data_IF_062097996471
#
_entry.id   IF_062097996471
#
_cell.length_a   1.000
_cell.length_b   1.000
_cell.length_c   1.000
_cell.angle_alpha   90.00
_cell.angle_beta   90.00
_cell.angle_gamma   90.00
#
_symmetry.space_group_name_H-M   'P 1'
#
loop_
_entity.id
_entity.type
_entity.pdbx_description
1 polymer ?
#
# COMPACT_ATOMS: atom_id res chain seq x y z
N UNK A 1 46.36 -10.65 47.58
CA UNK A 1 47.07 -10.72 46.44
C UNK A 1 45.95 -10.96 45.40
N UNK A 2 45.67 -10.36 44.06
CA UNK A 2 45.22 -10.42 43.49
C UNK A 2 43.72 -11.81 43.22
N UNK A 3 42.40 -11.50 43.22
CA UNK A 3 41.79 -11.09 42.42
C UNK A 3 41.86 -11.54 40.41
N UNK A 4 40.91 -11.98 40.66
CA UNK A 4 40.69 -12.80 38.75
C UNK A 4 38.89 -12.54 38.54
N UNK A 5 38.27 -11.52 38.88
CA UNK A 5 37.20 -11.95 38.09
C UNK A 5 37.32 -12.08 36.60
N UNK A 6 36.44 -13.40 36.49
CA UNK A 6 36.22 -13.68 34.88
C UNK A 6 34.77 -13.64 34.74
N UNK A 7 34.74 -12.34 34.71
CA UNK A 7 33.17 -11.44 34.07
C UNK A 7 33.33 -12.15 32.34
N UNK A 8 33.21 -13.32 32.45
CA UNK A 8 33.14 -14.01 30.57
C UNK A 8 31.85 -12.80 29.69
N UNK A 9 32.10 -11.73 29.38
CA UNK A 9 31.38 -11.06 28.47
C UNK A 9 30.78 -12.11 27.15
N UNK A 10 29.73 -12.55 27.88
CA UNK A 10 28.47 -13.16 26.71
C UNK A 10 28.33 -12.04 25.59
N UNK A 11 28.90 -12.23 24.50
CA UNK A 11 28.38 -11.35 23.46
C UNK A 11 26.84 -11.27 23.48
N UNK A 12 26.08 -9.78 23.76
CA UNK A 12 25.08 -9.44 23.63
C UNK A 12 24.64 -9.55 21.86
N UNK A 13 24.14 -11.19 21.60
CA UNK A 13 23.57 -10.86 20.52
C UNK A 13 22.84 -10.61 20.59
N UNK A 14 22.49 -9.11 20.18
CA UNK A 14 21.71 -8.40 19.83
C UNK A 14 21.26 -8.83 18.59
N UNK A 15 20.84 -9.65 18.45
CA UNK A 15 19.62 -10.00 17.40
C UNK A 15 18.55 -9.32 17.27
N UNK A 16 19.23 -8.22 15.86
CA UNK A 16 18.38 -7.49 15.39
C UNK A 16 17.88 -7.73 14.27
N UNK A 17 15.99 -8.02 14.41
CA UNK A 17 14.85 -7.89 13.79
C UNK A 17 15.84 -6.67 12.29
N UNK A 18 15.16 -7.08 11.04
CA UNK A 18 15.60 -6.08 10.06
C UNK A 18 14.46 -5.89 9.66
N UNK A 19 14.49 -4.88 8.68
CA UNK A 19 13.28 -4.51 7.45
C UNK A 19 13.95 -3.67 6.39
N UNK A 20 13.17 -4.38 5.16
CA UNK A 20 13.60 -3.13 4.16
C UNK A 20 13.12 -1.61 4.27
N UNK A 21 13.68 -0.90 3.64
CA UNK A 21 13.06 0.29 3.06
C UNK A 21 13.52 0.94 2.30
N UNK A 22 12.46 0.38 1.01
CA UNK A 22 12.97 0.63 -0.16
C UNK A 22 11.31 0.98 -1.05
N UNK A 23 11.23 1.61 -2.55
CA UNK A 23 10.49 1.22 -3.51
C UNK A 23 11.10 1.19 -4.32
N UNK A 24 10.15 0.67 -5.66
CA UNK A 24 9.97 0.60 -7.10
C UNK A 24 10.64 1.70 -7.66
N UNK A 25 11.47 1.90 -8.94
CA UNK A 25 11.90 3.12 -9.15
C UNK A 25 10.85 4.06 -9.81
N UNK A 26 9.69 3.68 -10.31
CA UNK A 26 8.33 4.18 -10.84
C UNK A 26 7.68 5.22 -9.78
N UNK A 27 7.38 4.27 -9.01
CA UNK A 27 6.76 4.97 -7.63
C UNK A 27 7.71 6.39 -7.39
N UNK A 28 8.48 7.05 -7.88
CA UNK A 28 9.57 8.27 -7.74
C UNK A 28 8.20 9.43 -8.07
N UNK A 29 7.97 9.40 -9.43
CA UNK A 29 6.64 9.75 -10.01
C UNK A 29 5.45 9.64 -9.94
N UNK A 30 5.14 8.70 -9.27
CA UNK A 30 4.15 7.78 -9.11
C UNK A 30 3.49 7.63 -8.02
N UNK A 31 4.02 8.41 -7.22
CA UNK A 31 3.83 7.64 -5.36
C UNK A 31 2.16 7.52 -5.32
N UNK A 32 1.37 8.36 -6.08
CA UNK A 32 -0.35 8.10 -5.33
C UNK A 32 -0.73 6.71 -5.64
N UNK A 33 0.31 6.20 -6.42
CA UNK A 33 -0.25 4.02 -6.60
C UNK A 33 -0.18 3.85 -5.12
N UNK A 34 0.58 3.88 -4.32
CA UNK A 34 0.53 3.79 -3.07
C UNK A 34 0.03 3.80 -2.17
N UNK A 35 -1.21 4.83 -2.40
CA UNK A 35 -2.54 5.20 -1.09
C UNK A 35 -1.66 6.05 -0.24
N UNK A 36 -0.10 5.79 0.27
CA UNK A 36 0.35 6.33 1.09
C UNK A 36 0.27 8.43 1.15
N UNK A 37 0.62 8.61 2.39
CA UNK A 37 0.07 10.18 2.53
C UNK A 37 1.49 10.80 2.33
N UNK A 38 2.46 10.00 2.44
CA UNK A 38 3.88 10.88 2.15
C UNK A 38 4.60 9.98 1.86
N UNK A 39 5.59 10.21 0.79
CA UNK A 39 7.03 9.62 0.95
C UNK A 39 8.24 9.89 1.77
N UNK A 40 8.64 8.95 2.39
CA UNK A 40 9.32 9.17 3.26
C UNK A 40 10.80 9.55 2.90
N UNK A 41 11.61 10.38 3.44
CA UNK A 41 12.53 11.78 2.66
C UNK A 41 13.92 10.57 2.61
N UNK A 42 13.99 9.59 3.07
CA UNK A 42 15.39 8.68 3.22
C UNK A 42 14.73 7.10 2.62
N UNK A 43 13.84 7.74 1.59
CA UNK A 43 13.72 6.23 1.18
C UNK A 43 14.51 6.12 -0.60
N UNK A 44 14.72 4.59 -0.30
CA UNK A 44 15.78 4.42 -1.52
C UNK A 44 14.80 4.21 -2.14
N UNK A 45 14.98 4.57 -3.87
CA UNK A 45 14.42 4.16 -5.23
C UNK A 45 15.72 3.17 -5.36
N UNK A 46 14.68 1.93 -6.04
CA UNK A 46 15.98 0.67 -6.32
C UNK A 46 15.20 -0.39 -6.58
N UNK A 47 15.41 -1.03 -8.17
CA UNK A 47 15.07 -2.12 -8.78
C UNK A 47 14.85 -3.48 -7.75
N UNK A 48 16.08 -3.83 -7.00
CA UNK A 48 16.55 -4.40 -5.99
C UNK A 48 14.61 -4.71 -5.03
N UNK A 49 14.34 -3.73 -5.02
CA UNK A 49 12.98 -3.92 -3.86
C UNK A 49 11.98 -4.64 -4.26
N UNK A 50 12.30 -5.45 -5.46
CA UNK A 50 11.59 -6.81 -5.94
C UNK A 50 11.92 -7.97 -5.81
N UNK A 51 12.77 -7.65 -5.38
CA UNK A 51 13.91 -8.87 -5.55
C UNK A 51 13.88 -10.03 -4.07
N UNK A 52 14.74 -11.16 -3.77
CA UNK A 52 14.99 -11.89 -2.93
C UNK A 52 16.01 -11.49 -2.36
N UNK A 53 16.16 -11.51 -1.27
CA UNK A 53 17.06 -11.71 0.20
C UNK A 53 18.50 -11.16 -0.47
N UNK A 54 18.98 -12.43 -1.11
CA UNK A 54 19.98 -12.47 -1.55
C UNK A 54 20.78 -11.19 -2.56
N UNK A 55 19.85 -9.83 -2.52
CA UNK A 55 20.44 -8.86 -3.74
C UNK A 55 19.80 -7.58 -2.67
N UNK A 56 19.59 -7.30 -1.48
CA UNK A 56 19.15 -6.32 -1.11
C UNK A 56 19.99 -5.44 -0.40
N UNK A 57 20.63 -3.94 -0.83
CA UNK A 57 21.59 -3.31 -0.67
C UNK A 57 21.49 -2.81 0.76
N UNK A 58 22.84 -2.86 1.45
CA UNK A 58 22.92 -2.70 2.81
C UNK A 58 22.29 -1.17 3.25
N UNK A 59 22.11 -0.11 2.35
CA UNK A 59 21.82 1.12 2.40
C UNK A 59 19.94 1.29 2.76
N UNK A 60 18.78 -0.21 2.31
CA UNK A 60 17.85 -0.29 2.61
C UNK A 60 17.28 -0.47 3.44
N UNK A 61 18.65 -1.32 4.29
CA UNK A 61 18.50 -2.45 5.53
C UNK A 61 18.29 -1.08 7.15
N UNK A 62 16.90 -1.12 7.52
CA UNK A 62 16.86 -0.82 9.13
C UNK A 62 16.69 -1.95 9.96
N UNK A 63 17.49 -0.89 10.98
CA UNK A 63 17.38 -2.00 12.55
C UNK A 63 16.66 -1.55 13.50
N UNK A 64 15.63 -0.90 12.89
CA UNK A 64 14.67 -0.49 14.35
C UNK A 64 13.54 0.03 13.39
N UNK A 65 12.31 -0.63 13.95
CA UNK A 65 10.83 0.05 13.35
C UNK A 65 10.30 0.60 14.40
N UNK A 66 9.63 1.57 14.28
CA UNK A 66 8.55 1.49 15.86
C UNK A 66 7.01 1.47 15.76
N UNK A 67 6.34 0.87 14.57
CA UNK A 67 5.56 -0.10 14.38
C UNK A 67 5.74 -1.35 13.44
N UNK A 68 5.08 -1.74 12.58
CA UNK A 68 5.32 -2.94 11.92
C UNK A 68 6.18 -2.63 10.55
N UNK A 69 6.94 -3.63 10.11
CA UNK A 69 7.59 -3.77 8.99
C UNK A 69 6.82 -4.43 7.87
N UNK A 70 6.36 -3.35 6.96
CA UNK A 70 5.34 -4.13 5.88
C UNK A 70 6.07 -4.12 4.24
N UNK A 71 5.51 -4.65 3.54
CA UNK A 71 5.62 -4.96 2.04
C UNK A 71 4.45 -4.87 1.42
N UNK A 72 4.04 -4.23 0.38
CA UNK A 72 3.12 -3.83 -0.76
C UNK A 72 3.33 -3.82 -2.25
N UNK A 73 2.73 -4.88 -2.94
CA UNK A 73 2.68 -4.97 -4.39
C UNK A 73 1.85 -3.77 -4.73
N UNK A 74 2.19 -3.66 -5.78
CA UNK A 74 1.01 -2.75 -6.86
C UNK A 74 1.28 -3.46 -8.63
N UNK A 75 0.01 -3.84 -8.98
CA UNK A 75 0.16 -4.51 -10.50
C UNK A 75 -0.28 -3.42 -11.07
N UNK A 76 0.78 -2.86 -12.24
CA UNK A 76 -0.33 -1.71 -12.78
C UNK A 76 0.99 -1.98 -14.35
N UNK A 77 0.51 -1.39 -15.40
CA UNK A 77 1.40 -1.39 -16.89
C UNK A 77 2.31 -2.49 -17.17
N UNK A 78 1.89 -3.78 -16.80
CA UNK A 78 2.42 -5.16 -16.89
C UNK A 78 4.05 -5.17 -16.18
N UNK A 79 3.55 -4.39 -15.17
CA UNK A 79 4.80 -4.77 -14.18
C UNK A 79 4.31 -4.88 -12.60
N UNK A 80 5.53 -5.33 -11.75
CA UNK A 80 4.93 -5.16 -10.48
C UNK A 80 5.88 -4.04 -9.70
N UNK A 81 5.57 -3.26 -8.67
CA UNK A 81 5.34 -1.93 -8.10
C UNK A 81 5.61 -2.39 -6.76
N UNK A 82 6.82 -2.24 -5.87
CA UNK A 82 6.91 -2.78 -4.30
C UNK A 82 7.56 -1.69 -3.87
N UNK A 83 6.80 -1.29 -2.58
CA UNK A 83 6.68 -0.92 -1.40
C UNK A 83 7.34 -1.84 -0.24
N UNK A 84 8.35 -1.11 0.62
CA UNK A 84 8.75 -1.72 1.74
C UNK A 84 8.95 -0.68 2.53
N UNK A 85 8.73 -1.09 3.85
CA UNK A 85 9.78 -0.17 4.86
C UNK A 85 8.81 -0.36 6.53
N UNK A 86 9.20 0.36 7.21
CA UNK A 86 8.48 0.73 8.57
C UNK A 86 7.21 1.75 8.54
N UNK A 87 6.21 0.95 8.54
CA UNK A 87 4.91 1.53 8.23
C UNK A 87 5.03 3.22 9.05
N UNK A 88 5.15 3.51 9.83
CA UNK A 88 4.96 4.63 10.85
C UNK A 88 5.95 5.58 9.89
N UNK A 89 6.78 5.58 8.84
CA UNK A 89 7.66 6.44 7.95
C UNK A 89 6.65 6.77 6.94
N UNK A 90 5.56 5.90 6.48
CA UNK A 90 4.58 6.59 5.20
C UNK A 90 3.38 7.19 5.58
N UNK A 91 3.19 7.68 7.04
CA UNK A 91 2.20 7.28 7.97
C UNK A 91 2.37 8.91 8.35
N UNK A 92 1.11 9.77 8.55
CA UNK A 92 1.43 11.00 9.27
C UNK A 92 1.53 10.76 10.71
N UNK A 93 2.42 10.98 11.45
CA UNK A 93 3.39 11.08 12.63
C UNK A 93 1.98 11.60 13.61
N UNK A 94 1.89 10.63 14.71
CA UNK A 94 0.86 11.23 15.61
C UNK A 94 -0.80 10.93 15.39
N UNK A 95 -1.26 10.65 14.32
CA UNK A 95 -2.62 9.92 13.89
C UNK A 95 -2.49 8.61 14.04
N UNK A 96 -3.04 8.33 14.63
CA UNK A 96 -3.25 6.85 15.79
C UNK A 96 -4.19 5.79 14.92
N UNK A 97 -5.35 6.73 14.25
CA UNK A 97 -5.72 6.02 13.11
C UNK A 97 -4.73 5.20 12.17
N UNK A 98 -4.03 6.12 11.26
CA UNK A 98 -3.44 5.64 10.10
C UNK A 98 -2.40 4.17 11.10
N UNK A 99 -2.08 4.27 12.14
CA UNK A 99 -0.92 3.36 12.31
C UNK A 99 -1.78 1.92 12.42
N UNK A 100 -0.90 1.16 12.04
CA UNK A 100 -0.63 -0.49 12.24
C UNK A 100 -0.06 -0.66 13.06
N UNK A 101 -0.38 -1.61 14.09
CA UNK A 101 0.28 -2.19 15.31
C UNK A 101 0.39 -3.74 15.48
N UNK A 102 -0.53 -4.14 15.32
CA UNK A 102 -0.55 -5.65 15.79
C UNK A 102 -0.26 -6.52 14.20
N UNK A 103 1.19 -7.57 15.15
CA UNK A 103 1.36 -8.46 13.96
C UNK A 103 0.43 -9.67 12.85
N UNK A 104 0.88 -10.28 12.60
CA UNK A 104 0.81 -10.47 11.10
C UNK A 104 -0.06 -10.40 10.39
N UNK A 105 -0.34 -9.54 9.38
CA UNK A 105 -1.72 -9.26 9.09
C UNK A 105 -1.07 -9.49 7.40
N UNK A 106 -1.97 -9.96 6.35
CA UNK A 106 -1.75 -10.48 4.98
C UNK A 106 -3.17 -10.31 3.89
N UNK A 107 -2.97 -9.30 3.19
CA UNK A 107 -4.16 -9.21 2.42
C UNK A 107 -3.93 -9.36 0.51
N UNK A 108 -4.41 -9.91 0.28
CA UNK A 108 -4.31 -9.89 -1.23
C UNK A 108 -5.34 -9.78 -2.24
N UNK A 109 -5.16 -9.53 -3.68
CA UNK A 109 -6.79 -9.04 -4.71
C UNK A 109 -5.81 -9.08 -5.57
N UNK A 110 -6.69 -10.23 -6.87
CA UNK A 110 -6.42 -10.80 -7.95
C UNK A 110 -6.86 -9.44 -8.94
N UNK A 111 -6.42 -8.91 -9.55
CA UNK A 111 -6.70 -7.43 -10.52
C UNK A 111 -6.91 -8.04 -12.13
N UNK A 112 -7.79 -8.39 -12.22
CA UNK A 112 -8.10 -9.21 -13.39
C UNK A 112 -7.92 -8.17 -14.97
N UNK A 113 -8.49 -7.10 -14.63
CA UNK A 113 -8.00 -5.22 -15.43
C UNK A 113 -6.27 -5.44 -15.59
N UNK A 114 -5.91 -6.24 -14.94
CA UNK A 114 -4.46 -5.93 -14.98
C UNK A 114 -3.43 -7.20 -15.53
N UNK A 115 -2.50 -7.12 -16.40
CA UNK A 115 -2.33 -8.64 -16.66
C UNK A 115 -0.94 -7.98 -16.76
N UNK A 116 -0.14 -9.57 -16.21
CA UNK A 116 1.35 -9.46 -16.14
C UNK A 116 2.01 -10.65 -17.19
N UNK A 117 2.75 -10.00 -17.70
CA UNK A 117 3.61 -11.11 -18.63
C UNK A 117 4.38 -11.73 -17.47
N UNK A 118 4.83 -13.28 -17.32
CA UNK A 118 5.69 -13.41 -16.91
C UNK A 118 7.33 -13.75 -17.43
N UNK A 119 8.20 -13.60 -16.37
CA UNK A 119 9.66 -13.18 -16.75
C UNK A 119 10.41 -14.93 -17.12
N UNK A 120 9.74 -15.52 -16.78
CA UNK A 120 10.17 -16.94 -17.13
C UNK A 120 9.38 -17.36 -18.49
N UNK A 121 8.24 -16.95 -19.41
CA UNK A 121 8.09 -17.58 -20.48
C UNK A 121 6.80 -16.35 -21.14
N UNK A 122 7.45 -15.83 -21.70
CA UNK A 122 7.14 -14.44 -22.34
C UNK A 122 5.79 -14.68 -22.93
N UNK A 123 5.15 -16.14 -23.41
CA UNK A 123 4.03 -16.15 -23.94
C UNK A 123 2.72 -16.27 -22.60
N UNK A 124 3.20 -16.78 -21.59
CA UNK A 124 2.03 -16.68 -20.44
C UNK A 124 1.80 -15.44 -19.66
N UNK A 125 0.94 -15.24 -19.44
CA UNK A 125 0.16 -13.71 -19.46
C UNK A 125 -0.90 -14.03 -17.90
N UNK A 126 -0.96 -13.70 -17.09
CA UNK A 126 -1.36 -13.98 -15.29
C UNK A 126 -2.04 -12.19 -15.11
N UNK A 127 -3.12 -12.46 -14.24
CA UNK A 127 -3.78 -11.87 -13.74
C UNK A 127 -2.77 -11.25 -12.88
N UNK A 128 -2.62 -9.65 -12.56
CA UNK A 128 -1.86 -8.77 -11.93
C UNK A 128 -2.54 -9.10 -10.13
N UNK A 129 -1.71 -9.19 -9.38
CA UNK A 129 -2.05 -9.26 -7.92
C UNK A 129 -1.34 -8.29 -7.45
N UNK A 130 -2.73 -7.20 -6.60
CA UNK A 130 -2.02 -6.45 -5.46
C UNK A 130 -1.80 -7.43 -3.91
N UNK A 131 -0.85 -6.76 -3.29
CA UNK A 131 -0.77 -7.74 -2.27
C UNK A 131 -0.34 -6.45 -1.08
N UNK A 132 -0.73 -6.56 0.13
CA UNK A 132 -0.29 -5.77 0.87
C UNK A 132 0.02 -7.14 2.51
N UNK A 133 1.39 -7.17 2.97
CA UNK A 133 1.78 -7.59 4.65
C UNK A 133 2.43 -6.86 5.47
N UNK A 134 2.17 -7.33 6.50
CA UNK A 134 2.44 -6.62 8.02
C UNK A 134 3.48 -7.73 8.60
N UNK A 135 4.56 -7.39 9.06
CA UNK A 135 5.12 -8.35 9.75
C UNK A 135 5.43 -7.36 11.07
N UNK A 136 5.40 -7.90 12.23
CA UNK A 136 5.77 -6.99 13.71
C UNK A 136 7.70 -7.38 13.55
N UNK A 137 8.07 -6.11 14.24
CA UNK A 137 9.37 -5.95 14.26
C UNK A 137 9.78 -6.47 15.85
N UNK A 138 10.09 -6.85 15.72
CA UNK A 138 11.13 -7.45 17.04
C UNK A 138 12.74 -7.79 16.92
N UNK A 139 13.29 -8.54 18.47
CA UNK A 139 14.51 -8.79 18.02
C UNK A 139 14.57 -10.35 17.64
N UNK A 140 13.55 -10.92 17.19
CA UNK A 140 14.08 -12.37 16.17
C UNK A 140 14.74 -11.82 14.97
N UNK A 141 15.82 -12.82 14.82
CA UNK A 141 16.89 -12.91 13.65
C UNK A 141 15.89 -13.27 12.49
N UNK A 142 16.12 -12.12 11.31
CA UNK A 142 16.09 -11.82 9.68
C UNK A 142 15.40 -10.72 9.47
N UNK A 143 14.97 -10.83 7.99
CA UNK A 143 14.30 -9.63 7.80
C UNK A 143 12.60 -10.03 7.65
N UNK A 144 12.00 -9.04 8.20
CA UNK A 144 10.67 -9.30 8.57
C UNK A 144 9.46 -8.74 6.72
N UNK A 145 9.73 -8.03 6.07
CA UNK A 145 9.38 -7.58 5.52
C UNK A 145 9.91 -7.61 3.36
N UNK A 146 10.46 -9.19 2.95
CA UNK A 146 10.63 -8.91 1.64
C UNK A 146 10.28 -10.98 1.40
N UNK A 147 9.40 -10.84 2.09
CA UNK A 147 8.45 -12.51 1.36
C UNK A 147 7.94 -12.63 0.00
N UNK A 148 7.71 -11.35 0.11
CA UNK A 148 7.51 -11.41 -1.70
C UNK A 148 8.43 -10.97 -2.75
N UNK A 149 8.28 -11.83 -3.56
CA UNK A 149 8.87 -11.24 -4.99
C UNK A 149 8.38 -11.35 -6.20
N UNK A 150 8.73 -10.95 -7.59
CA UNK A 150 8.36 -11.07 -8.53
C UNK A 150 8.42 -12.66 -8.90
N UNK A 151 9.12 -13.50 -8.38
CA UNK A 151 9.12 -14.68 -9.10
C UNK A 151 7.93 -15.40 -8.47
N UNK A 152 7.39 -15.23 -7.58
CA UNK A 152 6.51 -15.92 -6.37
C UNK A 152 4.95 -15.15 -7.22
N UNK A 153 5.16 -13.61 -7.37
CA UNK A 153 3.60 -12.95 -7.76
C UNK A 153 3.55 -14.13 -9.27
N UNK A 154 4.64 -14.58 -9.95
CA UNK A 154 4.20 -14.72 -11.71
C UNK A 154 4.02 -16.16 -11.16
N UNK A 155 4.00 -16.70 -10.55
CA UNK A 155 3.22 -18.48 -10.44
C UNK A 155 2.27 -19.07 -10.74
N UNK A 156 1.88 -19.64 -11.79
CA UNK A 156 0.63 -19.87 -11.93
C UNK A 156 -0.51 -20.07 -10.76
N UNK A 157 0.08 -21.14 -10.07
CA UNK A 157 -0.77 -21.21 -8.56
C UNK A 157 -0.27 -19.73 -7.39
N UNK A 158 -0.12 -19.03 -7.40
CA UNK A 158 0.13 -17.77 -6.52
C UNK A 158 -0.86 -17.68 -5.86
N UNK A 159 -2.29 -18.16 -5.71
CA UNK A 159 -3.27 -18.40 -4.75
C UNK A 159 -3.14 -19.48 -3.57
N UNK A 160 -2.46 -20.42 -4.23
CA UNK A 160 -2.20 -21.50 -3.09
C UNK A 160 -1.17 -21.13 -2.17
N UNK A 161 -0.13 -20.84 -2.96
CA UNK A 161 1.42 -19.81 -2.33
C UNK A 161 1.02 -19.25 -1.94
N UNK A 162 0.29 -18.40 -1.24
CA UNK A 162 0.13 -17.00 -0.57
C UNK A 162 -0.59 -17.31 0.52
N UNK A 163 -1.25 -18.05 0.22
CA UNK A 163 -2.35 -19.11 1.56
C UNK A 163 -1.68 -19.64 2.23
N UNK A 164 -1.04 -20.43 1.93
CA UNK A 164 -0.30 -21.80 2.56
C UNK A 164 0.86 -21.18 2.79
N UNK A 165 1.77 -20.25 2.62
CA UNK A 165 2.95 -19.90 3.00
C UNK A 165 3.21 -18.44 3.56
N UNK A 166 1.93 -17.79 3.41
CA UNK A 166 1.68 -16.76 4.11
C UNK A 166 1.18 -15.69 4.51
N UNK A 167 0.36 -17.09 4.90
CA UNK A 167 -1.02 -16.67 5.46
C UNK A 167 -1.80 -15.97 4.89
N UNK A 168 -2.19 -15.29 3.92
CA UNK A 168 -2.75 -14.17 3.75
C UNK A 168 -4.05 -14.71 3.15
N UNK A 169 -5.12 -13.82 3.42
CA UNK A 169 -6.76 -13.45 3.25
C UNK A 169 -6.79 -13.02 2.06
N UNK A 170 -7.47 -13.16 1.11
CA UNK A 170 -8.03 -13.21 -0.21
C UNK A 170 -9.25 -11.69 0.61
N UNK A 171 -9.44 -10.38 -0.50
CA UNK A 171 -9.57 -9.60 -0.38
C UNK A 171 -11.28 -10.02 -0.66
N UNK A 172 -12.21 -9.62 -0.79
CA UNK A 172 -13.69 -9.59 -1.19
C UNK A 172 -14.05 -7.87 -2.24
N UNK A 173 -14.18 -8.49 -3.15
CA UNK A 173 -14.80 -7.60 -4.22
C UNK A 173 -15.95 -6.97 -3.35
N UNK A 174 -15.88 -5.11 -3.97
CA UNK A 174 -16.61 -4.26 -3.84
C UNK A 174 -17.06 -3.20 -4.75
N UNK A 175 -18.24 -3.49 -4.89
CA UNK A 175 -18.50 -2.42 -5.89
C UNK A 175 -19.05 -0.91 -5.66
N UNK A 176 -18.11 -0.09 -5.99
CA UNK A 176 -17.91 1.41 -5.92
C UNK A 176 -18.60 2.25 -6.72
N UNK A 177 -19.06 3.58 -6.34
CA UNK A 177 -19.34 4.61 -7.30
C UNK A 177 -17.93 5.37 -7.28
N UNK A 178 -17.73 5.45 -8.99
CA UNK A 178 -16.41 5.71 -9.33
C UNK A 178 -17.13 7.69 -10.30
N UNK A 179 -16.19 8.57 -9.77
CA UNK A 179 -17.12 9.71 -10.23
C UNK A 179 -15.90 10.82 -9.67
N UNK A 180 -15.96 12.16 -10.52
CA UNK A 180 -15.24 13.10 -10.01
C UNK A 180 -16.12 14.56 -10.36
N UNK A 181 -16.06 15.33 -9.17
CA UNK A 181 -16.63 16.37 -8.86
C UNK A 181 -15.21 17.84 -9.23
N UNK A 182 -15.59 18.55 -9.69
CA UNK A 182 -15.13 19.79 -9.60
C UNK A 182 -16.15 20.95 -10.10
N UNK A 183 -15.82 21.82 -8.97
CA UNK A 183 -16.35 23.17 -8.71
C UNK A 183 -18.28 23.11 -9.07
N UNK A 184 -18.94 22.23 -8.22
CA UNK A 184 -20.09 22.25 -8.54
C UNK A 184 -20.98 21.02 -9.52
N UNK A 185 -19.75 20.56 -10.23
CA UNK A 185 -19.80 19.86 -11.38
C UNK A 185 -19.54 18.66 -11.69
N UNK A 186 -20.33 17.60 -11.61
CA UNK A 186 -19.90 16.33 -12.09
C UNK A 186 -20.89 14.93 -11.39
N UNK A 187 -21.41 15.88 -10.26
CA UNK A 187 -22.18 14.76 -9.57
C UNK A 187 -23.88 13.85 -9.72
N UNK A 188 -24.43 14.65 -10.78
CA UNK A 188 -26.01 15.07 -11.11
C UNK A 188 -26.15 13.89 -12.42
N UNK A 189 -25.46 13.57 -13.29
CA UNK A 189 -25.42 12.78 -14.54
C UNK A 189 -24.44 11.33 -14.94
N UNK A 190 -23.21 11.46 -14.13
CA UNK A 190 -22.21 9.97 -14.46
C UNK A 190 -21.96 9.67 -13.01
N UNK A 191 -22.64 8.85 -12.62
CA UNK A 191 -22.24 7.39 -11.57
C UNK A 191 -22.05 6.80 -12.36
N UNK A 192 -21.08 6.33 -12.84
CA UNK A 192 -20.36 5.25 -13.12
C UNK A 192 -19.71 4.44 -11.68
N UNK A 193 -19.82 3.06 -12.05
CA UNK A 193 -19.45 1.86 -10.94
C UNK A 193 -18.42 1.14 -11.34
N UNK A 194 -17.41 1.31 -10.13
CA UNK A 194 -16.04 0.08 -10.45
C UNK A 194 -16.21 -1.38 -9.35
N UNK A 195 -15.61 -1.96 -9.69
CA UNK A 195 -15.36 -3.13 -8.52
C UNK A 195 -13.77 -3.20 -8.32
N UNK A 196 -13.31 -3.35 -7.57
CA UNK A 196 -12.45 -3.82 -6.76
C UNK A 196 -12.28 -4.10 -4.54
N UNK A 197 -11.49 -4.18 -4.33
CA UNK A 197 -11.40 -4.49 -2.85
C UNK A 197 -11.59 -3.50 -2.29
N UNK A 198 -11.36 -2.49 -2.21
CA UNK A 198 -11.55 -0.81 -1.64
C UNK A 198 -12.11 0.30 -2.17
N UNK A 199 -13.26 1.09 -1.94
CA UNK A 199 -13.74 1.91 -2.14
C UNK A 199 -12.74 3.16 -1.96
N UNK A 200 -12.16 4.06 -2.43
CA UNK A 200 -11.89 5.30 -2.44
C UNK A 200 -12.11 6.76 -2.38
N UNK A 201 -12.33 7.33 -1.74
CA UNK A 201 -12.20 9.08 -1.78
C UNK A 201 -11.58 9.69 -1.77
N UNK A 202 -11.61 10.73 -2.75
CA UNK A 202 -10.42 11.69 -2.28
C UNK A 202 -10.98 13.20 -2.78
N UNK A 203 -11.13 14.25 -1.37
CA UNK A 203 -11.71 15.40 -1.73
C UNK A 203 -9.99 15.89 -1.43
N UNK A 204 -10.51 17.64 -1.80
CA UNK A 204 -9.30 18.55 -1.84
C UNK A 204 -10.16 19.89 -2.75
N UNK A 205 -8.86 20.71 -3.39
CA UNK A 205 -8.97 21.65 -3.92
C UNK A 205 -8.20 21.60 -5.39
N UNK A 206 -8.88 21.85 -6.37
CA UNK A 206 -7.79 22.03 -7.66
C UNK A 206 -8.20 23.71 -8.18
N UNK A 207 -6.94 23.87 -8.52
CA UNK A 207 -6.87 25.57 -8.78
C UNK A 207 -8.01 26.23 -7.68
N UNK A 208 -8.19 26.48 -6.58
CA UNK A 208 -8.85 26.85 -5.49
C UNK A 208 -10.52 26.46 -5.41
N UNK A 209 -10.49 25.78 -6.52
CA UNK A 209 -12.02 24.92 -6.74
C UNK A 209 -12.12 23.75 -5.78
N UNK A 210 -13.33 23.23 -5.81
CA UNK A 210 -12.88 22.23 -4.54
C UNK A 210 -13.49 21.04 -5.73
N UNK A 211 -12.33 20.07 -5.52
CA UNK A 211 -12.60 18.66 -6.21
C UNK A 211 -12.93 17.62 -5.31
N UNK A 212 -13.93 16.04 -5.79
CA UNK A 212 -13.87 14.99 -5.29
C UNK A 212 -13.60 14.37 -6.40
N UNK A 213 -12.72 12.97 -5.84
CA UNK A 213 -13.00 11.78 -6.49
C UNK A 213 -13.18 10.49 -5.84
N UNK A 214 -13.81 9.79 -6.68
CA UNK A 214 -14.20 8.48 -5.77
C UNK A 214 -14.07 7.42 -7.10
N UNK A 215 -13.20 6.12 -6.47
CA UNK A 215 -12.94 5.21 -7.12
C UNK A 215 -13.11 3.98 -6.40
N UNK A 216 -12.02 2.75 -7.00
CA UNK A 216 -11.79 1.90 -6.24
C UNK A 216 -10.26 1.44 -6.57
N UNK A 217 -9.84 0.88 -5.39
CA UNK A 217 -8.03 0.43 -5.45
C UNK A 217 -8.17 -1.04 -5.11
N UNK A 218 -7.08 -1.80 -5.61
CA UNK A 218 -6.99 -2.75 -5.35
C UNK A 218 -6.17 -3.72 -4.23
N UNK A 219 -5.71 -2.76 -3.45
CA UNK A 219 -5.07 -2.87 -2.17
C UNK A 219 -5.32 -1.18 -1.45
N UNK A 220 -4.63 -1.59 -0.07
CA UNK A 220 -4.77 -0.48 0.74
C UNK A 220 -3.97 -0.48 1.57
N UNK A 221 -2.97 0.62 2.17
CA UNK A 221 -2.12 0.36 3.10
C UNK A 221 -2.68 0.79 4.56
N UNK A 222 -3.68 0.96 4.64
CA UNK A 222 -4.51 0.72 6.28
C UNK A 222 -5.83 -0.22 6.18
N UNK A 223 -5.59 -0.79 7.68
CA UNK A 223 -6.41 -1.90 8.21
C UNK A 223 -7.56 -1.41 8.71
N UNK A 224 -8.07 0.14 9.15
CA UNK A 224 -8.95 0.80 9.20
C UNK A 224 -9.33 1.34 8.02
N UNK A 225 -10.85 1.71 8.39
CA UNK A 225 -11.40 3.26 7.37
C UNK A 225 -10.20 4.47 8.27
N UNK A 226 -9.34 5.04 7.30
CA UNK A 226 -8.61 6.15 7.70
C UNK A 226 -8.89 7.34 6.38
N UNK A 227 -9.09 8.54 7.18
CA UNK A 227 -9.11 9.92 6.51
C UNK A 227 -7.76 10.33 6.82
N UNK A 228 -7.06 11.09 5.54
CA UNK A 228 -5.86 11.71 6.17
C UNK A 228 -5.55 12.66 4.67
N UNK A 229 -4.86 13.95 4.99
CA UNK A 229 -4.69 14.59 3.78
C UNK A 229 -3.31 14.91 3.47
N UNK A 230 -3.33 14.33 2.30
CA UNK A 230 -2.15 14.41 1.05
C UNK A 230 -2.10 15.68 0.67
N UNK A 231 -0.82 16.31 0.66
CA UNK A 231 -0.15 17.29 -0.26
C UNK A 231 0.45 17.25 -0.91
N UNK A 232 0.32 17.26 -2.03
CA UNK A 232 0.89 16.83 -3.48
C UNK A 232 0.91 17.89 -4.62
N UNK A 233 1.97 17.82 -4.78
CA UNK A 233 2.16 18.90 -6.00
C UNK A 233 1.99 18.74 -7.62
N UNK A 234 1.28 17.48 -7.74
CA UNK A 234 1.27 16.93 -9.05
C UNK A 234 -0.36 16.49 -9.39
N UNK A 235 -0.75 16.21 -10.38
CA UNK A 235 -2.00 15.95 -10.97
C UNK A 235 -2.00 14.54 -10.82
N UNK A 236 -3.34 13.99 -10.38
CA UNK A 236 -3.43 12.25 -10.34
C UNK A 236 -4.73 12.12 -11.48
N UNK A 237 -3.87 10.52 -11.57
CA UNK A 237 -5.34 9.78 -12.03
C UNK A 237 -5.58 9.03 -10.93
N UNK A 238 -6.76 8.45 -10.72
CA UNK A 238 -7.27 7.49 -9.64
C UNK A 238 -7.83 6.00 -10.24
N UNK A 239 -7.14 5.03 -10.10
CA UNK A 239 -6.94 3.76 -10.55
C UNK A 239 -6.30 3.55 -11.67
N UNK A 240 -6.23 2.12 -11.60
CA UNK A 240 -5.69 1.74 -12.61
C UNK A 240 -5.71 1.58 -14.40
N UNK A 241 -7.20 2.72 -14.47
CA UNK A 241 -7.24 2.74 -16.05
C UNK A 241 -7.37 4.51 -16.05
N UNK A 242 -6.82 5.26 -16.89
CA UNK A 242 -6.99 5.95 -17.85
C UNK A 242 -5.87 6.94 -18.42
N UNK A 243 -5.67 7.58 -19.31
CA UNK A 243 -4.13 7.91 -19.75
C UNK A 243 -3.82 9.36 -19.21
N UNK A 244 -2.64 9.98 -18.88
CA UNK A 244 -2.21 10.58 -18.71
C UNK A 244 -2.82 12.48 -18.86
N UNK A 245 -3.00 13.04 -18.69
CA UNK A 245 -2.67 15.03 -18.86
C UNK A 245 -2.72 15.62 -17.37
N UNK A 246 -1.97 16.55 -17.83
CA UNK A 246 -1.74 17.60 -17.21
C UNK A 246 -0.71 18.00 -16.17
N UNK A 247 0.72 18.72 -16.25
CA UNK A 247 1.48 18.81 -15.99
C UNK A 247 0.77 20.50 -15.20
N UNK A 248 0.47 20.61 -13.58
CA UNK A 248 0.27 21.70 -13.25
C UNK A 248 0.84 21.55 -11.77
N UNK A 249 1.57 22.19 -10.58
CA UNK A 249 1.91 22.39 -9.57
C UNK A 249 0.51 22.62 -8.43
N UNK A 250 -0.31 21.59 -7.77
CA UNK A 250 -1.31 21.76 -7.19
C UNK A 250 -0.93 22.26 -5.89
N UNK A 251 -1.73 22.49 -4.71
CA UNK A 251 -2.42 22.04 -3.47
C UNK A 251 -3.37 20.78 -3.12
N UNK A 252 -3.73 19.60 -2.95
CA UNK A 252 -4.46 19.03 -2.92
C UNK A 252 -4.61 18.73 -0.80
N UNK A 253 -5.44 18.84 -0.35
CA UNK A 253 -5.43 18.73 0.86
C UNK A 253 -6.72 17.25 1.09
N UNK A 254 -6.37 15.61 1.21
CA UNK A 254 -7.05 15.16 0.77
C UNK A 254 -7.93 14.20 1.95
N UNK A 255 -8.48 13.36 1.86
CA UNK A 255 -9.25 12.48 2.99
C UNK A 255 -9.52 11.35 2.26
N UNK A 256 -8.87 10.38 2.17
CA UNK A 256 -9.16 9.30 1.68
C UNK A 256 -10.80 8.45 2.76
N UNK A 257 -11.28 7.51 2.05
CA UNK A 257 -11.80 7.02 3.01
C UNK A 257 -11.71 5.34 2.26
N UNK A 258 -11.49 4.69 2.92
CA UNK A 258 -11.19 3.18 2.72
C UNK A 258 -12.58 2.72 3.11
N UNK A 259 -13.20 1.61 2.61
CA UNK A 259 -14.35 1.41 3.44
C UNK A 259 -13.81 -0.70 3.01
N UNK A 260 -13.29 -0.99 4.66
CA UNK A 260 -13.25 -2.57 4.69
C UNK A 260 -14.90 -3.06 5.52
N UNK A 261 -14.88 -4.42 5.17
CA UNK A 261 -15.80 -4.85 6.00
C UNK A 261 -15.63 -5.10 7.35
N UNK A 262 -17.06 -4.35 8.43
CA UNK A 262 -16.93 -4.69 9.80
C UNK A 262 -17.40 -3.29 10.72
N UNK A 263 -19.26 -3.69 9.83
CA UNK A 263 -20.49 -2.84 10.95
C UNK A 263 -20.35 -1.90 11.17
N UNK A 264 -21.80 -1.15 11.04
CA UNK A 264 -22.17 0.27 11.10
C UNK A 264 -21.08 1.04 12.49
N UNK A 265 -20.00 1.43 11.78
CA UNK A 265 -19.53 2.69 12.94
C UNK A 265 -19.03 3.57 12.27
N UNK A 266 -20.09 4.58 12.78
CA UNK A 266 -19.97 6.06 12.22
C UNK A 266 -18.90 6.38 12.51
N UNK A 267 -17.45 7.06 11.85
CA UNK A 267 -16.88 8.33 12.18
C UNK A 267 -16.71 8.91 11.07
N UNK A 268 -17.40 9.82 10.98
CA UNK A 268 -17.62 10.84 9.95
C UNK A 268 -16.61 11.69 9.61
N UNK A 269 -15.76 11.24 8.37
CA UNK A 269 -15.11 12.23 7.82
C UNK A 269 -16.14 12.88 6.88
N UNK A 270 -17.05 13.71 7.17
CA UNK A 270 -17.94 14.62 6.26
C UNK A 270 -17.92 14.08 4.99
N UNK A 271 -18.74 12.81 5.25
CA UNK A 271 -19.41 11.79 4.11
C UNK A 271 -20.67 11.68 4.48
N UNK A 272 -21.78 13.07 3.92
CA UNK A 272 -23.03 12.42 3.73
C UNK A 272 -22.98 11.26 3.09
N UNK A 273 -23.59 10.54 3.80
CA UNK A 273 -23.77 9.05 3.71
C UNK A 273 -25.15 9.19 1.95
N UNK A 274 -24.59 8.27 1.25
CA UNK A 274 -25.23 8.16 0.44
C UNK A 274 -25.68 6.12 -0.22
N UNK A 275 -26.95 5.61 0.24
CA UNK A 275 -27.35 5.11 0.58
C UNK A 275 -26.33 3.55 0.25
N UNK A 276 -26.60 2.73 1.01
CA UNK A 276 -26.39 1.04 0.40
C UNK A 276 -28.21 0.76 -0.66
N UNK A 277 -27.38 0.92 -1.74
CA UNK A 277 -28.86 0.12 -2.60
C UNK A 277 -29.83 -1.01 -1.15
N UNK A 278 -30.07 -1.03 -0.72
CA UNK A 278 -31.50 -2.26 -0.31
C UNK A 278 -32.31 -1.59 -1.40
N UNK A 279 -33.08 -2.78 -2.40
CA UNK A 279 -33.74 -3.10 -2.99
C UNK A 279 -34.20 -4.07 -2.75
N UNK A 280 -35.18 -4.89 -2.23
CA UNK A 280 -36.49 -5.19 -2.68
C UNK A 280 -36.20 -6.26 -4.10
#
# INVERSE_FOLDING_TARGET
MLLLLFVLGLPSLVVSGRCVQCASPSLQSQWQLTGFPRQPTNLVFHTACGSSLQSIPDNMVLTSCNTVCFEMVIPTYNNYHFVRGCHDDFIEKGNTAQQVRDGPICYYTNVTSQKITSSEDATLTLPGVAVISYDKFDNEAGYKNIKLSRSILEKINFDNYIKEQLQCSATQETKCIKSIYYDGTGEDKNKNSCTGAYCTSFEGKFNGKKYIERGCAPIVPFVENVCFSLNTTTTFVSGPEVPRLLDDTVYLSRSVLFAGYGSAARQTCLLTLIDKTDEY
#
